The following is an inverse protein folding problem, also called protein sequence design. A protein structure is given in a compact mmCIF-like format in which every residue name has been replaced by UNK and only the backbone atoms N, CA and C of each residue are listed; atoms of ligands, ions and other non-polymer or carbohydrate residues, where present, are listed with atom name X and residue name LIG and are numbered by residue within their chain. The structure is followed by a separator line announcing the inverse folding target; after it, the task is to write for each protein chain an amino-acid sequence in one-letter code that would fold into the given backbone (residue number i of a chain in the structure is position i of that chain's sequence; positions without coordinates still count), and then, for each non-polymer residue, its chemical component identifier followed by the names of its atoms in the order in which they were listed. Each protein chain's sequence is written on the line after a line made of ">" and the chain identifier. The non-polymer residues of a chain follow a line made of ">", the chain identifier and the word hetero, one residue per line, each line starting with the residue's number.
data_IF_893689028597
#
_entry.id   IF_893689028597
#
_cell.length_a   1.000
_cell.length_b   1.000
_cell.length_c   1.000
_cell.angle_alpha   90.00
_cell.angle_beta   90.00
_cell.angle_gamma   90.00
#
_symmetry.space_group_name_H-M   'P 1'
#
loop_
_entity.id
_entity.type
_entity.pdbx_description
1 polymer ?
#
# COMPACT_ATOMS: atom_id res chain seq x y z
N UNK A 1 -11.45 8.20 -10.03
CA UNK A 1 -9.89 7.23 -9.38
C UNK A 1 -10.61 7.86 -7.88
N UNK A 2 -10.84 6.15 -7.21
CA UNK A 2 -11.94 6.08 -5.86
C UNK A 2 -10.60 6.44 -4.95
N UNK A 3 -10.83 7.18 -4.03
CA UNK A 3 -9.85 7.19 -3.03
C UNK A 3 -10.26 6.66 -1.34
N UNK A 4 -8.89 5.95 -1.21
CA UNK A 4 -8.84 4.91 -0.18
C UNK A 4 -8.55 5.80 1.22
N UNK A 5 -9.65 5.91 1.98
CA UNK A 5 -9.51 6.08 3.68
C UNK A 5 -7.78 5.47 4.13
N UNK A 6 -7.11 5.84 5.05
CA UNK A 6 -5.97 5.66 5.50
C UNK A 6 -5.93 3.78 5.85
N UNK A 7 -8.01 3.86 6.69
CA UNK A 7 -7.98 2.85 7.54
C UNK A 7 -8.20 1.71 6.53
N UNK A 8 -8.99 2.02 5.30
CA UNK A 8 -9.01 1.20 3.96
C UNK A 8 -7.77 0.46 4.08
N UNK A 9 -6.81 1.10 3.13
CA UNK A 9 -5.57 0.95 3.07
C UNK A 9 -4.79 -0.37 3.69
N UNK A 10 -4.65 0.43 4.97
CA UNK A 10 -4.14 -0.09 6.12
C UNK A 10 -5.51 -1.78 6.19
N UNK A 11 -6.20 -1.78 5.83
CA UNK A 11 -7.08 -3.07 6.37
C UNK A 11 -6.86 -4.24 5.32
N UNK A 12 -6.89 -3.39 4.27
CA UNK A 12 -6.94 -4.45 2.71
C UNK A 12 -5.35 -4.79 2.51
N UNK A 13 -3.83 -4.10 3.10
CA UNK A 13 -2.14 -4.34 3.29
C UNK A 13 -2.77 -5.36 4.32
N UNK A 14 -2.86 -5.23 5.18
CA UNK A 14 -2.94 -6.44 6.37
C UNK A 14 -3.47 -7.69 6.69
N UNK A 15 -4.88 -7.20 5.62
CA UNK A 15 -5.25 -8.85 5.19
C UNK A 15 -4.70 -9.63 4.37
N UNK A 16 -4.31 -8.85 3.03
CA UNK A 16 -3.06 -9.44 2.08
C UNK A 16 -1.63 -10.41 2.87
N UNK A 17 -1.46 -9.55 3.52
CA UNK A 17 -0.27 -9.88 4.56
C UNK A 17 -0.67 -10.97 5.18
N UNK A 18 -2.03 -11.03 5.95
CA UNK A 18 -2.17 -12.39 6.72
C UNK A 18 -2.41 -13.90 6.15
N UNK A 19 -2.82 -13.75 4.74
CA UNK A 19 -3.18 -14.16 3.59
C UNK A 19 -1.89 -14.57 2.57
N UNK A 20 -1.23 -14.50 2.44
CA UNK A 20 0.30 -14.66 1.62
C UNK A 20 1.41 -14.77 3.16
N UNK A 21 0.97 -15.26 4.55
CA UNK A 21 1.82 -15.42 5.18
C UNK A 21 1.13 -17.06 5.60
N UNK A 22 -0.30 -17.47 5.11
CA UNK A 22 -1.17 -18.18 6.09
C UNK A 22 -1.23 -18.18 7.44
N UNK A 23 -1.60 -17.28 7.77
CA UNK A 23 -1.98 -16.37 8.93
C UNK A 23 -3.38 -16.36 9.83
N UNK A 24 -3.80 -16.52 10.78
CA UNK A 24 -4.86 -15.91 11.62
C UNK A 24 -4.46 -14.62 12.32
N UNK A 25 -5.53 -14.26 12.58
CA UNK A 25 -5.95 -12.81 13.30
C UNK A 25 -5.25 -13.01 15.13
N UNK A 26 -5.83 -14.66 15.44
CA UNK A 26 -5.07 -15.24 16.51
C UNK A 26 -3.71 -14.77 16.73
N UNK A 27 -3.07 -15.50 15.38
CA UNK A 27 -1.44 -15.49 15.62
C UNK A 27 -0.91 -14.37 15.49
N UNK A 28 -1.12 -13.65 14.52
CA UNK A 28 -0.91 -12.39 14.17
C UNK A 28 -0.83 -11.57 16.20
N UNK A 29 -2.30 -11.42 16.68
CA UNK A 29 -2.33 -10.89 18.02
C UNK A 29 -1.20 -11.03 18.61
N UNK A 30 -1.32 -12.46 19.03
CA UNK A 30 -0.18 -12.96 19.87
C UNK A 30 1.42 -12.79 19.52
N UNK A 31 1.60 -12.74 18.23
CA UNK A 31 3.23 -12.47 17.77
C UNK A 31 3.13 -10.85 18.29
N UNK A 32 2.22 -9.85 18.27
CA UNK A 32 2.78 -8.71 18.23
C UNK A 32 1.98 -8.31 19.62
N UNK A 33 1.65 -9.08 20.29
CA UNK A 33 1.36 -8.51 22.04
C UNK A 33 0.26 -7.66 22.22
N UNK A 34 -0.99 -8.37 21.37
CA UNK A 34 -2.43 -7.17 21.43
C UNK A 34 -3.33 -8.38 21.34
N UNK A 35 -4.49 -7.57 21.62
CA UNK A 35 -6.05 -8.66 21.74
C UNK A 35 -6.03 -8.57 20.26
N UNK A 36 -6.63 -10.21 19.79
CA UNK A 36 -6.99 -10.40 18.59
C UNK A 36 -8.33 -9.06 18.14
N UNK A 37 -9.32 -8.87 19.21
CA UNK A 37 -10.11 -7.63 18.81
C UNK A 37 -9.38 -6.31 18.12
N UNK A 38 -8.21 -6.16 18.76
CA UNK A 38 -7.53 -5.14 18.30
C UNK A 38 -7.04 -5.06 16.90
N UNK A 39 -6.70 -6.40 16.15
CA UNK A 39 -6.34 -6.79 15.06
C UNK A 39 -7.69 -6.98 14.37
N UNK A 40 -8.66 -7.25 15.14
CA UNK A 40 -10.26 -6.95 14.33
C UNK A 40 -10.91 -5.86 13.59
N UNK A 41 -10.62 -4.54 15.20
CA UNK A 41 -10.52 -3.33 14.62
C UNK A 41 -9.73 -2.61 13.03
N UNK A 42 -8.68 -3.01 13.33
CA UNK A 42 -7.66 -2.36 12.41
C UNK A 42 -8.32 -3.14 11.11
N UNK A 43 -8.94 -4.23 11.00
CA UNK A 43 -9.34 -5.03 9.79
C UNK A 43 -10.87 -4.86 9.16
N UNK A 44 -11.93 -4.63 10.22
CA UNK A 44 -12.77 -3.61 9.98
C UNK A 44 -12.61 -2.11 9.98
N UNK A 45 -11.36 -1.54 9.53
CA UNK A 45 -11.80 -0.30 9.65
C UNK A 45 -12.09 0.87 10.77
N UNK A 46 -12.18 0.19 12.38
CA UNK A 46 -12.75 0.82 12.83
C UNK A 46 -11.65 1.98 13.85
N UNK A 47 -10.57 1.36 13.95
CA UNK A 47 -9.20 2.17 14.27
C UNK A 47 -8.06 1.96 13.78
N UNK A 48 -7.22 3.08 13.74
CA UNK A 48 -6.07 2.98 12.81
C UNK A 48 -4.72 2.70 14.13
N UNK A 49 -4.27 2.08 13.64
CA UNK A 49 -2.63 1.63 14.41
C UNK A 49 -1.74 2.72 14.73
N UNK A 50 -1.16 3.09 16.07
CA UNK A 50 -0.54 3.86 16.42
C UNK A 50 0.92 3.84 15.68
N UNK A 51 1.69 4.36 15.48
CA UNK A 51 3.40 3.65 14.40
C UNK A 51 3.96 2.90 15.23
N UNK A 52 4.08 2.93 16.49
CA UNK A 52 4.54 1.91 17.15
C UNK A 52 4.54 0.44 16.92
N UNK A 53 2.88 0.36 16.83
CA UNK A 53 2.06 -1.26 16.08
C UNK A 53 2.37 -0.70 15.05
N UNK A 54 2.55 0.00 13.95
CA UNK A 54 2.86 0.13 12.77
C UNK A 54 4.16 -0.42 12.62
N UNK A 55 4.97 -0.03 13.37
CA UNK A 55 6.41 -0.79 13.34
C UNK A 55 6.34 -2.17 13.94
N UNK A 56 6.01 -2.65 14.99
CA UNK A 56 5.63 -4.07 14.72
C UNK A 56 5.25 -5.11 14.12
N UNK A 57 4.00 -4.57 13.41
CA UNK A 57 3.94 -5.18 11.80
C UNK A 57 4.48 -5.27 11.00
N UNK A 58 5.32 -4.21 10.70
CA UNK A 58 6.39 -4.29 9.49
C UNK A 58 7.70 -5.13 9.88
N UNK A 59 8.08 -5.39 11.29
CA UNK A 59 9.07 -6.15 11.75
C UNK A 59 8.58 -7.47 11.89
N UNK A 60 7.21 -8.00 11.97
CA UNK A 60 6.83 -8.97 12.07
C UNK A 60 6.72 -10.07 10.62
N UNK A 61 6.44 -9.07 9.82
CA UNK A 61 6.40 -9.53 8.14
C UNK A 61 7.18 -9.63 7.22
N UNK A 62 8.17 -8.53 7.98
CA UNK A 62 9.83 -8.59 7.65
C UNK A 62 9.10 -8.05 6.51
N UNK A 63 8.61 -6.07 6.15
CA UNK A 63 8.37 -5.29 5.30
C UNK A 63 8.35 -3.87 5.73
N UNK A 64 9.05 -3.03 4.64
CA UNK A 64 8.37 -1.46 5.06
C UNK A 64 7.62 -1.41 5.02
N UNK A 65 7.31 -0.40 6.58
CA UNK A 65 6.02 0.47 6.66
C UNK A 65 4.89 0.81 5.77
N UNK A 66 5.40 1.32 4.52
CA UNK A 66 5.00 1.98 2.85
C UNK A 66 3.52 0.08 2.71
N UNK A 67 4.25 -0.70 2.91
CA UNK A 67 3.76 -1.99 2.76
C UNK A 67 2.40 -1.92 3.40
N UNK A 68 2.35 -1.35 4.86
CA UNK A 68 1.02 -1.44 5.50
C UNK A 68 0.36 -0.26 5.04
N UNK A 69 1.07 0.92 4.86
CA UNK A 69 0.37 2.07 5.22
C UNK A 69 -0.42 2.83 3.56
N UNK A 70 0.48 2.79 2.70
CA UNK A 70 0.32 3.22 1.19
C UNK A 70 -0.43 2.11 0.37
N UNK A 71 -0.98 2.94 -0.57
CA UNK A 71 -2.00 2.31 -1.77
C UNK A 71 -1.07 1.58 -2.74
N UNK A 72 -1.32 0.34 -3.03
CA UNK A 72 -0.16 0.22 -4.17
C UNK A 72 -0.53 0.48 -5.44
N UNK A 73 -1.77 1.75 -5.59
CA UNK A 73 -1.57 2.02 -6.92
C UNK A 73 -1.06 3.52 -7.22
N UNK A 74 -0.71 4.01 -5.75
CA UNK A 74 0.25 5.17 -5.64
C UNK A 74 1.09 5.54 -6.26
N UNK A 75 2.20 3.74 -6.76
CA UNK A 75 3.49 4.27 -7.32
C UNK A 75 3.05 4.56 -8.70
N UNK A 76 1.89 4.19 -9.33
CA UNK A 76 1.82 4.79 -10.87
C UNK A 76 2.29 6.13 -11.37
N UNK A 77 2.18 6.59 -10.24
CA UNK A 77 2.14 8.07 -10.78
C UNK A 77 3.37 9.00 -10.28
N UNK A 78 4.55 8.50 -9.67
CA UNK A 78 5.50 8.94 -9.41
C UNK A 78 6.94 8.49 -10.84
N UNK A 79 6.60 8.25 -11.59
CA UNK A 79 7.38 8.50 -13.23
C UNK A 79 7.61 9.69 -13.69
N UNK A 80 6.96 10.59 -13.51
CA UNK A 80 6.86 12.00 -13.88
C UNK A 80 8.27 12.73 -12.98
N UNK A 81 7.81 12.51 -11.50
CA UNK A 81 8.02 13.50 -10.97
C UNK A 81 9.89 13.76 -10.43
N UNK A 82 10.82 12.57 -11.04
CA UNK A 82 11.99 12.82 -10.99
C UNK A 82 12.86 13.08 -12.27
N UNK A 83 11.76 13.45 -13.19
CA UNK A 83 12.49 13.54 -14.68
C UNK A 83 12.57 14.90 -15.01
N UNK A 84 11.83 15.91 -14.18
CA UNK A 84 11.83 17.47 -14.73
C UNK A 84 13.24 17.97 -14.63
N UNK A 85 14.05 17.62 -14.17
CA UNK A 85 15.91 17.64 -14.66
C UNK A 85 16.79 17.02 -15.69
N UNK A 86 15.89 16.10 -16.14
CA UNK A 86 17.15 15.25 -17.04
C UNK A 86 16.52 15.36 -18.54
N UNK A 87 15.62 15.84 -18.77
CA UNK A 87 14.68 15.77 -20.00
C UNK A 87 14.23 17.08 -20.58
N UNK A 88 14.22 17.35 -21.74
CA UNK A 88 13.31 18.39 -22.41
C UNK A 88 11.76 18.51 -22.43
N UNK A 89 11.17 19.47 -22.84
CA UNK A 89 9.41 19.44 -22.68
C UNK A 89 9.36 18.58 -24.02
N UNK A 90 9.76 18.17 -25.14
CA UNK A 90 9.74 17.61 -26.21
C UNK A 90 9.78 16.19 -25.57
N UNK A 91 10.88 15.78 -24.82
CA UNK A 91 10.99 14.35 -24.59
C UNK A 91 10.34 14.09 -23.44
N UNK A 92 9.69 14.95 -22.76
CA UNK A 92 8.74 14.62 -21.93
C UNK A 92 7.38 14.23 -22.62
N UNK A 93 7.13 15.10 -23.27
CA UNK A 93 5.93 15.20 -24.29
C UNK A 93 5.94 13.52 -25.04
N UNK A 94 6.22 13.03 -25.62
CA UNK A 94 7.16 11.86 -26.21
C UNK A 94 6.91 10.71 -25.12
N UNK A 95 7.26 10.80 -23.84
CA UNK A 95 7.24 9.98 -22.88
C UNK A 95 5.57 9.68 -22.72
N UNK A 96 4.86 10.89 -21.88
CA UNK A 96 3.39 11.01 -22.18
C UNK A 96 2.90 10.06 -23.04
N UNK A 97 2.70 10.83 -24.17
CA UNK A 97 2.46 10.16 -25.36
C UNK A 97 2.13 8.76 -25.77
N UNK A 98 3.37 7.90 -25.13
CA UNK A 98 3.89 6.67 -25.55
C UNK A 98 3.01 6.34 -24.42
N UNK A 99 3.29 6.44 -22.83
CA UNK A 99 2.22 6.23 -21.72
C UNK A 99 0.84 6.19 -21.83
N UNK A 100 -0.02 7.27 -22.57
CA UNK A 100 -1.20 6.94 -22.96
C UNK A 100 -1.37 5.71 -23.94
N UNK A 101 -0.50 5.71 -24.76
CA UNK A 101 -0.42 4.41 -25.89
C UNK A 101 -0.65 3.28 -25.37
N UNK A 102 0.15 2.77 -24.60
CA UNK A 102 0.27 1.67 -23.79
C UNK A 102 -0.59 1.43 -22.78
N UNK A 103 -1.46 2.66 -22.11
CA UNK A 103 -2.98 2.26 -21.29
C UNK A 103 -4.16 1.84 -22.17
N UNK A 104 -3.95 2.80 -23.17
CA UNK A 104 -4.99 2.30 -24.07
C UNK A 104 -5.55 1.02 -24.71
N UNK A 105 -3.67 0.57 -25.12
CA UNK A 105 -3.82 -0.74 -25.32
C UNK A 105 -3.82 -2.01 -24.78
N UNK A 106 -4.22 -1.91 -23.04
CA UNK A 106 -4.51 -2.86 -21.99
C UNK A 106 -6.05 -2.77 -22.14
N UNK A 107 -6.72 -2.00 -22.22
CA UNK A 107 -8.23 -2.07 -21.81
C UNK A 107 -8.87 -2.62 -23.25
N UNK A 108 -8.26 -3.37 -23.99
CA UNK A 108 -8.76 -3.97 -25.33
C UNK A 108 -8.81 -5.22 -25.09
#
# INVERSE_FOLDING_TARGET
>A
MEYKSARKILSENLEQLMKENNITQVELSEAIGVSQSTISNWLKEVKYPRISRIQELADYFNVPKSRITEDKNTQQDNLAAHLDGDFSEEELAKIREFAEMVRKSRDK
#
